data_IF_331726910959
#
_entry.id   IF_331726910959
#
_cell.length_a   1.000
_cell.length_b   1.000
_cell.length_c   1.000
_cell.angle_alpha   90.00
_cell.angle_beta   90.00
_cell.angle_gamma   90.00
#
_symmetry.space_group_name_H-M   'P 1'
#
loop_
_entity.id
_entity.type
_entity.pdbx_description
1 polymer ?
#
# COMPACT_ATOMS: atom_id res chain seq x y z
N UNK A 1 15.11 -17.50 8.95
CA UNK A 1 14.61 -17.09 9.06
C UNK A 1 15.19 -15.60 8.82
N UNK A 2 14.72 -14.86 7.45
CA UNK A 2 15.09 -13.37 7.05
C UNK A 2 14.83 -12.65 7.79
N UNK A 3 15.95 -11.74 8.49
CA UNK A 3 15.19 -10.69 9.31
C UNK A 3 14.83 -9.64 8.15
N UNK A 4 13.93 -8.68 8.96
CA UNK A 4 13.15 -7.70 7.63
C UNK A 4 13.61 -6.72 7.59
N UNK A 5 14.11 -6.01 6.47
CA UNK A 5 14.97 -5.25 6.01
C UNK A 5 14.30 -4.07 6.16
N UNK A 6 14.07 -3.12 7.19
CA UNK A 6 13.04 -1.86 7.35
C UNK A 6 14.03 -0.49 6.35
N UNK A 7 14.92 -0.58 6.52
CA UNK A 7 15.61 0.59 5.84
C UNK A 7 15.74 0.38 4.28
N UNK A 8 15.69 -1.22 3.56
CA UNK A 8 15.23 -1.12 2.21
C UNK A 8 13.95 -1.39 2.05
N UNK A 9 13.05 -1.64 2.87
CA UNK A 9 11.16 -1.12 2.61
C UNK A 9 11.33 0.03 2.46
N UNK A 10 11.63 0.83 3.07
CA UNK A 10 11.92 2.95 2.98
C UNK A 10 12.09 2.73 1.91
N UNK A 11 13.39 2.62 1.40
CA UNK A 11 14.13 2.88 0.02
C UNK A 11 13.16 2.65 -1.31
N UNK A 12 12.71 1.06 -1.20
CA UNK A 12 11.76 0.44 -2.00
C UNK A 12 10.09 1.42 -2.25
N UNK A 13 9.72 1.76 -0.88
CA UNK A 13 8.38 2.70 -1.20
C UNK A 13 9.18 3.79 -1.90
N UNK A 14 9.96 4.64 -1.66
CA UNK A 14 10.33 5.65 -2.19
C UNK A 14 10.31 5.72 -3.70
N UNK A 15 10.97 4.65 -4.20
CA UNK A 15 11.75 4.44 -5.30
C UNK A 15 10.04 3.95 -6.28
N UNK A 16 8.97 3.97 -5.56
CA UNK A 16 7.96 3.49 -6.34
C UNK A 16 6.49 4.33 -6.30
N UNK A 17 7.28 5.37 -6.09
CA UNK A 17 6.34 6.96 -5.71
C UNK A 17 7.79 7.64 -6.10
N UNK A 18 8.12 7.77 -6.65
CA UNK A 18 9.16 8.38 -7.80
C UNK A 18 9.50 9.67 -6.34
N UNK A 19 9.44 9.10 -4.91
CA UNK A 19 9.96 10.26 -3.99
C UNK A 19 11.60 10.49 -3.53
N UNK A 20 11.87 11.34 -3.82
CA UNK A 20 13.35 11.94 -2.87
C UNK A 20 13.09 11.41 -0.99
N UNK A 21 14.42 11.24 -0.84
CA UNK A 21 13.68 11.45 0.73
C UNK A 21 13.53 12.94 1.39
N UNK A 22 14.18 13.88 0.63
CA UNK A 22 13.78 15.07 1.02
C UNK A 22 12.18 15.04 1.37
N UNK A 23 11.59 14.78 0.09
CA UNK A 23 9.95 14.43 0.02
C UNK A 23 9.49 13.76 1.54
N UNK A 24 10.39 12.87 0.97
CA UNK A 24 9.67 11.66 2.50
C UNK A 24 10.02 12.56 4.21
N UNK A 25 11.26 13.30 3.98
CA UNK A 25 10.95 13.95 5.15
C UNK A 25 10.22 15.28 5.72
N UNK A 26 9.70 15.57 4.80
CA UNK A 26 8.47 16.72 4.82
C UNK A 26 7.23 16.02 4.89
N UNK A 27 7.44 14.66 4.18
CA UNK A 27 5.92 14.10 4.82
C UNK A 27 5.58 13.57 5.94
N UNK A 28 6.50 13.20 6.17
CA UNK A 28 6.81 12.14 7.37
C UNK A 28 6.85 13.17 9.15
N UNK A 29 7.11 14.36 8.45
CA UNK A 29 7.92 15.47 9.43
C UNK A 29 9.16 14.89 10.38
N UNK A 30 9.96 14.30 10.08
CA UNK A 30 11.66 14.17 10.08
C UNK A 30 12.20 14.93 9.42
N UNK A 31 12.77 15.97 10.25
CA UNK A 31 14.20 16.30 9.81
C UNK A 31 15.04 15.37 8.84
N UNK A 32 15.29 16.51 7.05
CA UNK A 32 15.83 15.53 6.63
C UNK A 32 17.26 14.96 7.05
N UNK A 33 18.05 15.63 7.92
CA UNK A 33 19.52 15.30 7.89
C UNK A 33 18.87 14.54 9.10
N UNK A 34 18.13 13.74 10.00
CA UNK A 34 18.49 13.14 10.98
C UNK A 34 17.51 11.76 9.99
N UNK A 35 16.53 11.97 8.85
CA UNK A 35 16.15 10.82 7.81
C UNK A 35 17.17 10.29 6.65
N UNK A 36 18.17 11.14 6.09
CA UNK A 36 19.09 11.17 5.50
C UNK A 36 19.88 10.07 6.05
N UNK A 37 20.60 10.48 7.32
CA UNK A 37 21.71 9.69 8.11
C UNK A 37 20.82 8.25 8.68
N UNK A 38 20.05 8.01 8.72
CA UNK A 38 19.19 6.95 9.29
C UNK A 38 19.06 6.12 7.61
N UNK A 39 18.72 6.42 6.95
CA UNK A 39 18.91 5.63 5.51
C UNK A 39 20.67 5.33 4.92
N UNK A 40 21.10 6.28 5.16
CA UNK A 40 22.64 5.60 4.92
C UNK A 40 23.40 5.20 5.44
N UNK A 41 23.20 5.28 6.81
CA UNK A 41 23.89 4.19 7.90
C UNK A 41 22.92 2.99 8.00
N UNK A 42 22.08 2.68 6.96
CA UNK A 42 21.20 1.91 7.46
C UNK A 42 20.93 1.33 9.06
N UNK A 43 20.87 2.50 9.73
CA UNK A 43 19.47 2.17 10.90
C UNK A 43 18.66 2.17 11.01
N UNK A 44 18.45 1.09 12.34
CA UNK A 44 16.59 0.87 11.93
C UNK A 44 16.07 2.10 12.97
N UNK A 45 14.99 2.93 12.14
CA UNK A 45 14.15 3.43 13.12
C UNK A 45 13.03 3.36 14.14
N UNK A 46 12.95 4.48 15.14
CA UNK A 46 12.07 3.74 16.57
C UNK A 46 10.64 3.56 16.02
N UNK A 47 10.15 2.79 16.96
CA UNK A 47 9.01 2.82 16.31
C UNK A 47 7.65 4.15 16.07
N UNK A 48 7.81 5.12 16.77
CA UNK A 48 7.49 6.79 16.64
C UNK A 48 8.07 6.72 15.18
N UNK A 49 9.12 7.31 15.26
CA UNK A 49 9.55 7.54 13.38
C UNK A 49 8.99 6.65 12.78
N UNK A 50 9.06 5.52 12.81
CA UNK A 50 8.30 4.64 11.75
C UNK A 50 6.71 4.74 11.60
N UNK A 51 6.34 5.26 12.43
CA UNK A 51 4.56 5.54 12.44
C UNK A 51 4.64 7.05 12.05
N UNK A 52 5.30 7.69 12.00
CA UNK A 52 5.72 9.28 10.90
C UNK A 52 6.11 8.67 9.82
N UNK A 53 6.99 7.74 9.34
CA UNK A 53 7.50 7.02 8.10
C UNK A 53 5.99 6.89 7.36
N UNK A 54 5.19 6.07 8.16
CA UNK A 54 3.96 5.59 7.47
C UNK A 54 3.05 6.15 7.26
N UNK A 55 2.80 7.40 8.03
CA UNK A 55 1.68 8.24 7.84
C UNK A 55 2.28 9.12 6.63
N UNK A 56 3.45 9.53 6.55
CA UNK A 56 3.94 10.11 5.41
C UNK A 56 3.68 9.35 3.96
N UNK A 57 3.83 8.23 4.22
CA UNK A 57 3.40 7.81 2.85
C UNK A 57 1.99 6.86 2.88
N UNK A 58 1.01 7.40 3.49
CA UNK A 58 -0.01 7.13 3.82
C UNK A 58 -0.56 5.83 3.81
N UNK A 59 0.58 4.88 4.35
CA UNK A 59 0.20 3.63 4.37
C UNK A 59 -0.11 2.68 5.94
N UNK A 60 -0.33 2.03 6.53
CA UNK A 60 -0.50 1.66 7.93
C UNK A 60 0.43 0.71 7.86
N UNK A 61 1.56 0.30 9.04
CA UNK A 61 2.08 -0.34 10.01
C UNK A 61 2.49 -1.92 9.13
N UNK A 62 1.12 -2.50 9.09
CA UNK A 62 0.73 -3.70 9.12
C UNK A 62 0.82 -3.86 7.05
N UNK A 63 0.68 -2.63 6.48
CA UNK A 63 0.76 -2.56 5.25
C UNK A 63 2.69 -2.22 4.86
N UNK A 64 2.85 -1.88 5.84
CA UNK A 64 4.64 -1.68 5.53
C UNK A 64 5.16 -2.94 5.54
N UNK A 65 5.11 -3.64 7.10
CA UNK A 65 5.61 -5.12 6.65
C UNK A 65 5.38 -6.31 6.49
N UNK A 66 4.41 -5.74 5.31
CA UNK A 66 3.78 -6.69 4.57
C UNK A 66 4.49 -7.03 3.25
N UNK A 67 5.17 -6.01 2.89
CA UNK A 67 6.18 -5.65 1.76
C UNK A 67 5.15 -5.27 0.29
N UNK A 68 3.65 -5.31 1.19
CA UNK A 68 2.76 -5.10 -0.12
C UNK A 68 2.38 -3.45 -0.15
N UNK A 69 2.36 -2.88 -1.37
CA UNK A 69 1.65 -1.43 -1.93
C UNK A 69 1.06 -1.75 -2.50
N UNK A 70 -0.72 -1.67 -1.81
CA UNK A 70 -1.84 -2.09 -2.37
C UNK A 70 -2.00 -1.25 -3.38
N UNK A 71 -2.14 -0.13 -3.07
CA UNK A 71 -2.70 0.87 -4.09
C UNK A 71 -1.70 1.07 -4.51
N UNK A 72 -0.42 0.83 -4.86
CA UNK A 72 0.84 1.43 -6.43
C UNK A 72 0.07 0.01 -7.09
N UNK A 73 -0.25 -0.51 -6.78
CA UNK A 73 -0.80 -2.17 -7.45
C UNK A 73 -1.76 -1.91 -8.57
N UNK A 74 -3.16 -1.62 -7.90
CA UNK A 74 -4.28 -1.22 -8.78
C UNK A 74 -4.34 -0.93 -9.77
N UNK A 75 -5.05 -1.45 -10.77
CA UNK A 75 -5.39 -0.92 -11.92
C UNK A 75 -6.34 0.12 -11.90
N UNK A 76 -6.22 0.75 -13.44
CA UNK A 76 -7.34 1.76 -13.27
C UNK A 76 -8.66 1.57 -13.12
N UNK A 77 -9.28 0.52 -13.37
CA UNK A 77 -10.51 -0.44 -13.33
C UNK A 77 -10.83 -0.65 -11.92
N UNK A 78 -9.39 -1.07 -11.48
CA UNK A 78 -9.78 -1.52 -9.89
C UNK A 78 -9.89 -0.46 -8.90
N UNK A 79 -9.64 0.19 -9.05
CA UNK A 79 -9.01 1.66 -9.08
C UNK A 79 -10.67 3.22 -8.48
N UNK A 80 -11.12 2.68 -10.18
CA UNK A 80 -12.64 3.11 -10.24
C UNK A 80 -13.82 2.42 -9.57
N UNK A 81 -13.13 0.99 -9.54
CA UNK A 81 -14.37 0.02 -8.58
C UNK A 81 -14.45 0.47 -7.04
N UNK A 82 -12.95 0.94 -6.34
CA UNK A 82 -13.31 0.89 -5.13
C UNK A 82 -14.03 2.16 -4.93
N UNK A 83 -13.99 3.40 -6.26
CA UNK A 83 -14.45 4.40 -5.26
C UNK A 83 -16.03 4.81 -5.82
N UNK A 84 -16.40 3.44 -6.45
CA UNK A 84 -18.04 3.58 -6.78
C UNK A 84 -18.28 2.71 -5.98
N UNK A 85 -17.71 1.28 -4.77
CA UNK A 85 -17.91 1.02 -3.96
C UNK A 85 -17.87 1.52 -2.63
N UNK A 86 -17.48 2.76 -2.35
CA UNK A 86 -17.19 3.44 -1.38
C UNK A 86 -18.31 4.31 -1.05
N UNK A 87 -19.09 4.72 -2.53
CA UNK A 87 -20.35 5.32 -2.40
C UNK A 87 -21.67 4.83 -1.82
N UNK A 88 -21.57 2.98 -1.54
CA UNK A 88 -22.75 1.85 -1.74
C UNK A 88 -22.73 2.48 0.06
N UNK A 89 -24.18 1.79 0.34
CA UNK A 89 -24.78 1.41 1.47
C UNK A 89 -24.33 -0.04 1.75
N UNK A 90 -24.91 -0.64 2.89
CA UNK A 90 -24.35 -2.08 3.19
C UNK A 90 -24.67 -2.83 2.04
N UNK A 91 -26.28 -2.35 2.25
CA UNK A 91 -27.30 -3.45 1.56
C UNK A 91 -27.05 -3.72 0.16
N UNK A 92 -26.55 -2.41 -0.46
CA UNK A 92 -26.07 -2.07 -2.39
C UNK A 92 -24.57 -2.56 -2.38
N UNK A 93 -23.92 -2.68 -1.15
CA UNK A 93 -22.51 -3.67 -1.33
C UNK A 93 -22.49 -4.92 -1.40
N UNK A 94 -23.77 -5.85 -0.33
CA UNK A 94 -24.06 -6.87 -0.79
C UNK A 94 -24.29 -7.42 -1.87
N UNK A 95 -25.33 -6.88 -2.29
CA UNK A 95 -26.03 -7.37 -3.62
C UNK A 95 -24.60 -7.10 -5.18
N UNK A 96 -24.03 -5.91 -4.71
CA UNK A 96 -22.60 -5.66 -5.66
C UNK A 96 -21.90 -7.24 -5.63
N UNK A 97 -21.69 -7.26 -4.39
CA UNK A 97 -20.69 -9.00 -4.20
C UNK A 97 -21.47 -10.12 -5.18
N UNK A 98 -22.52 -10.62 -4.74
CA UNK A 98 -23.22 -11.42 -5.08
C UNK A 98 -22.97 -11.28 -6.76
N UNK A 99 -23.32 -10.19 -7.21
CA UNK A 99 -23.06 -9.98 -8.80
C UNK A 99 -22.17 -10.32 -9.34
N UNK A 100 -21.14 -9.20 -8.48
CA UNK A 100 -19.71 -9.89 -9.77
C UNK A 100 -19.22 -11.53 -8.52
N UNK A 101 -19.62 -11.87 -7.88
CA UNK A 101 -19.79 -13.56 -7.94
C UNK A 101 -20.35 -14.07 -8.76
N UNK A 102 -21.22 -13.86 -9.13
CA UNK A 102 -21.99 -14.77 -9.96
C UNK A 102 -21.37 -14.62 -11.29
N UNK A 103 -21.04 -13.34 -11.70
CA UNK A 103 -20.22 -13.27 -12.92
C UNK A 103 -18.75 -14.11 -13.06
N UNK A 104 -17.69 -13.90 -12.08
CA UNK A 104 -17.05 -14.87 -11.72
C UNK A 104 -17.20 -16.22 -11.79
N UNK A 105 -18.20 -16.83 -11.42
CA UNK A 105 -18.29 -18.46 -11.24
C UNK A 105 -19.00 -18.47 -12.39
N UNK A 106 -19.77 -17.80 -13.15
CA UNK A 106 -20.62 -18.08 -14.61
C UNK A 106 -18.97 -17.72 -15.95
N UNK A 107 -17.95 -17.34 -15.85
CA UNK A 107 -17.01 -17.44 -16.18
C UNK A 107 -16.18 -18.60 -16.46
N UNK A 108 -16.26 -19.23 -15.08
CA UNK A 108 -15.35 -20.61 -14.72
C UNK A 108 -15.95 -21.75 -15.26
N UNK A 109 -17.47 -21.35 -15.04
CA UNK A 109 -18.03 -22.73 -15.93
C UNK A 109 -17.95 -22.77 -17.23
N UNK A 110 -18.01 -21.27 -18.01
CA UNK A 110 -17.67 -21.24 -19.75
C UNK A 110 -16.24 -22.05 -19.95
N UNK A 111 -15.31 -21.58 -19.06
CA UNK A 111 -13.56 -21.96 -19.33
C UNK A 111 -13.86 -23.62 -19.34
N UNK A 112 -14.35 -23.93 -18.11
CA UNK A 112 -14.37 -25.39 -18.08
C UNK A 112 -14.94 -26.12 -19.16
N UNK A 113 -15.96 -25.78 -20.11
CA UNK A 113 -16.52 -26.42 -21.09
C UNK A 113 -16.10 -26.85 -22.42
N UNK A 114 -14.58 -25.53 -22.27
CA UNK A 114 -13.92 -25.85 -23.50
C UNK A 114 -12.06 -26.80 -22.79
#
# INVERSE_FOLDING_TARGET
>A
MQEFDVVGRIQELCQSRSWTYYRLAKASGIPYSTLSTMLHKANVPSIPSLIKICDGFGITLAQFFSGRDETAKLTADQKQCLCIWDRLDDSSKALAMSYIQGLADRQEVELRKK
#
